data_IF_143701826455
#
_entry.id   IF_143701826455
#
_cell.length_a   1.000
_cell.length_b   1.000
_cell.length_c   1.000
_cell.angle_alpha   90.00
_cell.angle_beta   90.00
_cell.angle_gamma   90.00
#
_symmetry.space_group_name_H-M   'P 1'
#
loop_
_entity.id
_entity.type
_entity.pdbx_description
1 polymer ?
#
# COMPACT_ATOMS: atom_id res chain seq x y z
N UNK A 1 2.15 19.87 26.27
CA UNK A 1 3.08 19.53 25.24
C UNK A 1 2.12 18.97 23.94
N UNK A 2 1.48 18.21 23.86
CA UNK A 2 0.05 17.56 23.04
C UNK A 2 -0.74 18.57 22.81
N UNK A 3 -1.23 19.06 23.70
CA UNK A 3 -2.65 19.91 23.73
C UNK A 3 -2.15 21.25 23.23
N UNK A 4 -1.04 21.40 23.68
CA UNK A 4 -0.34 23.38 23.00
C UNK A 4 0.06 22.98 21.20
N UNK A 5 0.60 21.82 20.69
CA UNK A 5 0.65 21.68 19.75
C UNK A 5 -0.15 21.58 19.06
N UNK A 6 -1.60 20.65 19.18
CA UNK A 6 -2.65 20.82 18.56
C UNK A 6 -3.13 22.16 18.61
N UNK A 7 -3.28 23.26 19.64
CA UNK A 7 -3.76 24.53 19.03
C UNK A 7 -2.78 25.01 18.42
N UNK A 8 -1.28 24.83 18.44
CA UNK A 8 -0.89 25.98 17.13
C UNK A 8 -0.69 25.14 15.81
N UNK A 9 -1.42 23.74 15.60
CA UNK A 9 -1.88 23.14 14.62
C UNK A 9 -2.89 24.28 14.19
N UNK A 10 -4.02 23.62 14.94
CA UNK A 10 -5.32 24.15 14.44
C UNK A 10 -5.26 25.74 14.27
N UNK A 11 -4.52 26.27 15.12
CA UNK A 11 -4.40 27.81 14.61
C UNK A 11 -3.65 28.51 13.06
N UNK A 12 -2.72 27.59 12.55
CA UNK A 12 -1.69 27.21 11.81
C UNK A 12 -2.65 27.04 10.67
N UNK A 13 -3.50 25.66 10.86
CA UNK A 13 -5.40 25.45 9.62
C UNK A 13 -5.75 25.84 9.87
N UNK A 14 -6.37 27.01 10.51
CA UNK A 14 -6.97 28.09 10.27
C UNK A 14 -6.87 29.24 9.50
N UNK A 15 -5.69 29.51 9.85
CA UNK A 15 -5.26 30.61 9.16
C UNK A 15 -4.52 30.32 7.53
N UNK A 16 -3.96 29.28 7.69
CA UNK A 16 -4.09 28.62 5.95
C UNK A 16 -4.96 28.63 4.90
N UNK A 17 -5.67 27.90 5.76
CA UNK A 17 -7.52 27.67 5.17
C UNK A 17 -7.61 29.27 4.46
N UNK A 18 -8.12 30.14 5.86
CA UNK A 18 -8.19 31.10 4.94
C UNK A 18 -7.65 32.16 4.32
N UNK A 19 -6.62 31.94 3.94
CA UNK A 19 -5.47 32.55 2.93
C UNK A 19 -5.63 31.56 1.70
N UNK A 20 -5.83 30.25 1.62
CA UNK A 20 -5.81 29.73 0.43
C UNK A 20 -7.49 30.11 -0.52
N UNK A 21 -8.35 29.94 0.96
CA UNK A 21 -9.38 30.76 0.19
C UNK A 21 -9.50 31.70 -1.12
N UNK A 22 -9.04 32.92 0.33
CA UNK A 22 -8.98 34.13 -0.24
C UNK A 22 -7.80 34.13 -1.40
N UNK A 23 -7.01 33.36 -2.00
CA UNK A 23 -6.26 33.07 -3.30
C UNK A 23 -7.53 32.48 -3.70
N UNK A 24 -7.90 31.54 -3.97
CA UNK A 24 -9.69 31.18 -4.72
C UNK A 24 -9.85 32.27 -5.29
N UNK A 25 -10.98 33.00 -4.19
CA UNK A 25 -11.51 33.82 -4.64
C UNK A 25 -10.87 35.15 -5.58
N UNK A 26 -9.23 35.68 -4.91
CA UNK A 26 -8.74 36.26 -5.96
C UNK A 26 -8.33 35.88 -7.43
N UNK A 27 -8.15 34.24 -7.30
CA UNK A 27 -8.34 33.38 -8.69
C UNK A 27 -9.48 33.76 -9.26
N UNK A 28 -10.59 34.14 -9.21
CA UNK A 28 -12.18 33.83 -9.93
C UNK A 28 -12.83 32.94 -9.64
N UNK A 29 -12.31 32.52 -8.66
CA UNK A 29 -13.24 31.01 -8.09
C UNK A 29 -14.64 31.63 -7.32
N UNK A 30 -15.88 30.88 -7.53
CA UNK A 30 -16.89 31.87 -6.69
C UNK A 30 -16.77 31.60 -5.06
N UNK A 31 -16.74 32.29 -4.38
CA UNK A 31 -16.67 32.17 -2.89
C UNK A 31 -17.71 30.80 -2.64
N UNK A 32 -18.44 30.46 -2.73
CA UNK A 32 -18.99 29.35 -2.03
C UNK A 32 -18.70 28.22 -2.88
N UNK A 33 -17.24 27.88 -3.27
CA UNK A 33 -16.99 26.85 -3.96
C UNK A 33 -15.41 26.88 -3.55
N UNK A 34 -14.81 28.25 -3.35
CA UNK A 34 -13.40 28.92 -2.79
C UNK A 34 -12.80 27.83 -1.53
N UNK A 35 -13.53 27.04 -0.48
CA UNK A 35 -13.31 26.37 0.17
C UNK A 35 -12.96 24.72 0.21
N UNK A 36 -13.49 24.99 -1.34
CA UNK A 36 -13.08 23.38 -1.63
C UNK A 36 -11.59 23.24 -1.86
N UNK A 37 -10.94 24.14 -2.64
CA UNK A 37 -9.19 24.14 -2.56
C UNK A 37 -8.38 24.39 -1.14
N UNK A 38 -8.47 24.19 0.13
CA UNK A 38 -7.99 24.17 1.16
C UNK A 38 -7.95 22.60 1.48
N UNK A 39 -9.21 22.24 0.98
CA UNK A 39 -9.96 20.93 2.06
C UNK A 39 -9.45 19.91 0.95
N UNK A 40 -9.38 20.49 -0.17
CA UNK A 40 -8.36 19.40 -1.52
C UNK A 40 -7.09 19.47 -1.17
N UNK A 41 -6.13 20.66 -0.84
CA UNK A 41 -5.07 20.52 -0.67
C UNK A 41 -4.43 19.72 1.17
N UNK A 42 -5.66 20.07 2.00
CA UNK A 42 -5.39 18.95 3.03
C UNK A 42 -5.71 18.34 3.41
N UNK A 43 -6.90 17.95 2.60
CA UNK A 43 -6.94 16.36 2.37
C UNK A 43 -6.13 15.22 1.39
N UNK A 44 -5.73 15.32 0.46
CA UNK A 44 -4.63 15.26 -0.62
C UNK A 44 -3.29 15.07 0.45
N UNK A 45 -3.04 15.57 1.49
CA UNK A 45 -1.83 16.08 2.61
C UNK A 45 -1.58 15.05 3.25
N UNK A 46 -3.07 15.21 3.94
CA UNK A 46 -3.08 13.57 4.93
C UNK A 46 -3.43 12.43 3.96
N UNK A 47 -4.15 12.17 3.03
CA UNK A 47 -4.35 10.72 2.57
C UNK A 47 -2.39 10.37 1.92
N UNK A 48 -1.83 11.37 1.29
CA UNK A 48 -0.22 11.66 0.84
C UNK A 48 1.01 10.75 2.04
N UNK A 49 0.13 11.64 3.61
CA UNK A 49 1.06 11.50 4.41
C UNK A 49 1.17 10.00 5.21
N UNK A 50 -0.42 9.62 4.83
CA UNK A 50 -0.97 8.55 6.21
C UNK A 50 -0.25 7.32 4.84
N UNK A 51 -0.11 7.24 4.10
CA UNK A 51 0.30 6.49 2.85
C UNK A 51 1.53 6.28 2.52
N UNK A 52 2.10 7.17 3.05
CA UNK A 52 3.49 7.65 3.22
C UNK A 52 4.59 6.43 4.39
N UNK A 53 3.76 7.26 5.45
CA UNK A 53 4.04 6.63 6.47
C UNK A 53 3.45 5.08 7.38
N UNK A 54 2.87 4.38 5.90
CA UNK A 54 2.21 3.51 6.51
C UNK A 54 2.87 2.13 5.95
N UNK A 55 3.19 1.45 7.11
CA UNK A 55 3.82 0.53 6.95
C UNK A 55 3.73 -1.19 6.48
N UNK A 56 2.48 -0.89 5.55
CA UNK A 56 1.77 -1.56 4.44
C UNK A 56 1.88 -0.83 3.17
N UNK A 57 2.13 -0.54 2.82
CA UNK A 57 2.15 0.60 1.81
C UNK A 57 3.26 0.07 1.17
N UNK A 58 2.98 -0.44 -0.81
CA UNK A 58 4.08 -0.89 -1.22
C UNK A 58 5.31 0.19 -1.54
N UNK A 59 6.47 -0.05 -1.72
CA UNK A 59 7.63 0.89 -1.64
C UNK A 59 7.49 1.92 -3.06
N UNK A 60 6.48 1.48 -4.00
CA UNK A 60 6.83 2.08 -5.24
C UNK A 60 5.41 3.66 -4.88
N UNK A 61 4.19 3.34 -4.28
CA UNK A 61 3.28 4.20 -3.37
C UNK A 61 3.98 4.86 -2.66
N UNK A 62 4.71 4.54 -1.49
CA UNK A 62 5.64 5.21 -0.35
C UNK A 62 5.99 6.51 -0.97
N UNK A 63 7.01 6.05 -2.25
CA UNK A 63 7.55 7.01 -2.66
C UNK A 63 6.88 8.34 -3.86
N UNK A 64 6.05 7.73 -4.13
CA UNK A 64 5.03 9.00 -5.04
C UNK A 64 4.25 9.42 -3.98
N UNK A 65 3.57 8.59 -2.86
CA UNK A 65 3.13 9.83 -1.43
C UNK A 65 3.82 10.52 -0.77
N UNK A 66 4.89 10.29 -0.81
CA UNK A 66 6.22 11.00 0.04
C UNK A 66 6.46 12.29 -1.17
N UNK A 67 6.53 12.00 -2.16
CA UNK A 67 6.59 13.48 -3.55
C UNK A 67 5.04 13.91 -3.04
N UNK A 68 4.04 13.62 -3.13
CA UNK A 68 2.85 14.03 -3.17
C UNK A 68 2.93 15.17 -1.99
N UNK A 69 3.22 14.81 -0.52
CA UNK A 69 3.26 14.95 0.22
C UNK A 69 4.14 16.39 0.53
N UNK A 70 4.98 16.26 -0.03
CA UNK A 70 6.09 17.63 -0.06
C UNK A 70 5.44 18.49 -1.04
N UNK A 71 4.65 18.17 -2.18
CA UNK A 71 4.45 19.05 -3.07
C UNK A 71 3.44 20.06 -2.41
N UNK A 72 2.54 19.02 -1.41
CA UNK A 72 0.86 19.80 -1.26
C UNK A 72 1.61 20.70 0.09
N UNK A 73 2.46 19.99 0.59
CA UNK A 73 3.42 21.33 1.84
C UNK A 73 3.76 22.75 1.17
N UNK A 74 4.80 22.52 0.31
CA UNK A 74 5.12 23.69 -0.30
C UNK A 74 4.12 24.47 -1.31
N UNK A 75 2.74 24.10 -1.50
CA UNK A 75 1.90 24.47 -2.33
C UNK A 75 0.64 25.35 -1.17
N UNK A 76 1.11 24.80 0.05
CA UNK A 76 -0.01 25.33 1.36
C UNK A 76 1.30 26.78 1.64
N UNK A 77 2.77 26.82 1.66
CA UNK A 77 3.39 27.49 1.97
C UNK A 77 3.60 28.59 1.13
N UNK A 78 3.46 28.28 -0.39
CA UNK A 78 3.82 28.95 -1.50
C UNK A 78 2.23 29.97 -1.66
N UNK A 79 1.15 29.53 -1.27
CA UNK A 79 -0.22 29.82 -1.49
C UNK A 79 -0.63 30.80 -0.31
N UNK A 80 -0.05 30.86 0.97
CA UNK A 80 -0.11 31.51 2.41
C UNK A 80 1.15 33.18 2.04
N UNK A 81 2.41 32.85 1.24
CA UNK A 81 3.33 33.76 0.80
C UNK A 81 2.64 34.08 -0.16
N UNK A 82 1.79 33.84 -1.03
CA UNK A 82 1.60 34.78 -2.31
C UNK A 82 0.30 35.58 -1.73
N UNK A 83 -0.83 35.07 -1.04
CA UNK A 83 -1.22 35.84 -0.60
C UNK A 83 -0.92 37.46 0.07
N UNK A 84 0.26 37.12 0.99
CA UNK A 84 0.62 37.98 2.09
C UNK A 84 1.62 38.97 1.30
N UNK A 85 2.33 38.57 0.05
CA UNK A 85 2.98 39.57 -0.90
C UNK A 85 2.02 40.17 -1.77
N UNK A 86 0.69 39.46 -1.90
CA UNK A 86 -0.14 40.29 -2.91
C UNK A 86 -0.86 41.55 -2.47
N UNK A 87 -1.07 40.92 -0.87
CA UNK A 87 -1.79 42.19 0.39
C UNK A 87 -0.60 43.51 -0.05
N UNK A 88 0.58 43.09 0.49
CA UNK A 88 1.82 43.86 0.68
C UNK A 88 2.24 44.83 -0.75
N UNK A 89 1.85 44.14 -1.81
CA UNK A 89 2.20 45.07 -2.94
C UNK A 89 1.02 45.70 -3.89
N UNK A 90 -0.34 45.15 -3.15
CA UNK A 90 -1.18 45.99 -3.50
C UNK A 90 -1.70 45.17 -5.09
N UNK A 91 -1.27 44.22 -5.48
CA UNK A 91 -1.28 43.61 -6.46
C UNK A 91 -2.75 42.50 -7.06
N UNK A 92 -3.43 42.55 -7.82
CA UNK A 92 -4.56 41.92 -8.70
C UNK A 92 -3.89 40.38 -9.16
N UNK A 93 -3.61 39.49 -8.75
CA UNK A 93 -3.36 38.01 -9.41
C UNK A 93 -3.43 38.35 -10.69
N UNK A 94 -1.86 38.30 -11.65
CA UNK A 94 -2.09 37.71 -12.88
C UNK A 94 -3.14 36.69 -13.41
N UNK A 95 -3.32 36.34 -14.73
CA UNK A 95 -4.25 35.32 -15.14
C UNK A 95 -3.58 33.74 -15.01
N UNK A 96 -2.30 34.18 -15.60
CA UNK A 96 -1.63 32.49 -14.68
C UNK A 96 -1.63 31.80 -13.59
N UNK A 97 -1.66 32.84 -12.83
CA UNK A 97 -2.08 32.54 -11.11
C UNK A 97 -3.33 31.95 -11.18
N UNK A 98 -4.20 32.47 -11.59
CA UNK A 98 -5.58 31.47 -11.24
C UNK A 98 -5.74 30.24 -12.41
N UNK A 99 -4.67 30.13 -13.17
CA UNK A 99 -4.87 29.12 -14.16
C UNK A 99 -4.23 27.63 -13.03
N UNK A 100 -3.23 28.30 -12.33
CA UNK A 100 -2.04 27.29 -11.35
C UNK A 100 -3.29 26.89 -10.74
N UNK A 101 -3.90 27.88 -9.93
CA UNK A 101 -4.76 27.71 -8.73
C UNK A 101 -5.75 26.88 -8.83
N UNK A 102 -6.68 27.24 -10.00
CA UNK A 102 -7.18 26.74 -10.56
C UNK A 102 -6.95 24.82 -11.05
N UNK A 103 -5.71 24.76 -11.10
CA UNK A 103 -5.17 23.52 -11.61
C UNK A 103 -5.15 22.17 -10.09
N UNK A 104 -4.80 23.07 -8.66
CA UNK A 104 -4.35 22.52 -8.25
C UNK A 104 -5.56 21.30 -7.51
N UNK A 105 -6.70 21.61 -7.80
CA UNK A 105 -7.80 20.31 -7.14
C UNK A 105 -7.54 19.60 -7.82
N UNK A 106 -7.79 19.30 -9.68
CA UNK A 106 -7.76 18.35 -10.32
C UNK A 106 -6.53 17.24 -10.32
N UNK A 107 -5.43 18.16 -10.01
CA UNK A 107 -3.81 17.55 -9.69
C UNK A 107 -4.01 16.61 -8.77
N UNK A 108 -4.69 16.84 -7.50
CA UNK A 108 -4.29 16.15 -6.20
C UNK A 108 -5.46 15.37 -6.54
N UNK A 109 -6.76 15.25 -6.89
CA UNK A 109 -7.84 14.26 -7.57
C UNK A 109 -6.76 12.94 -8.29
N UNK A 110 -6.25 14.09 -9.60
CA UNK A 110 -5.47 12.77 -10.11
C UNK A 110 -4.51 12.02 -8.95
N UNK A 111 -3.57 12.26 -8.50
CA UNK A 111 -2.33 12.35 -7.70
C UNK A 111 -3.12 11.47 -6.64
N UNK A 112 -4.49 11.85 -6.17
CA UNK A 112 -4.58 10.06 -4.97
C UNK A 112 -5.51 9.45 -5.68
N UNK A 113 -6.09 8.93 -6.74
CA UNK A 113 -6.23 8.06 -7.21
C UNK A 113 -5.20 7.35 -8.08
N UNK A 114 -3.89 7.98 -8.28
CA UNK A 114 -2.53 7.27 -8.64
C UNK A 114 -2.33 6.45 -7.39
N UNK A 115 -2.42 6.87 -6.35
CA UNK A 115 -1.89 6.35 -5.37
C UNK A 115 -2.74 5.58 -4.56
N UNK A 116 -4.29 5.58 -5.08
CA UNK A 116 -5.06 4.29 -4.43
C UNK A 116 -4.98 3.00 -5.71
N UNK A 117 -4.42 3.22 -7.22
CA UNK A 117 -3.92 2.30 -7.59
C UNK A 117 -3.01 1.46 -6.75
N UNK A 118 -1.57 2.47 -6.98
CA UNK A 118 -0.66 1.75 -6.58
C UNK A 118 -0.52 0.85 -5.26
N UNK A 119 -1.32 1.29 -3.93
CA UNK A 119 -1.63 1.15 -3.07
C UNK A 119 -2.47 -0.51 -2.73
N UNK A 120 -3.37 -0.35 -4.13
CA UNK A 120 -4.26 -1.50 -4.37
C UNK A 120 -3.65 -2.74 -4.62
N UNK A 121 -2.73 -2.28 -5.80
CA UNK A 121 -1.69 -3.52 -6.50
C UNK A 121 -1.13 -3.94 -5.70
N UNK A 122 -0.44 -3.57 -4.58
CA UNK A 122 0.10 -4.13 -3.60
C UNK A 122 -0.36 -5.38 -2.49
N UNK A 123 -1.66 -5.35 -2.33
CA UNK A 123 -2.82 -6.12 -1.56
C UNK A 123 -2.51 -7.61 -2.27
N UNK A 124 -1.76 -8.68 -1.56
CA UNK A 124 -2.13 -9.73 -2.68
C UNK A 124 -3.94 -9.93 -2.59
N UNK A 125 -4.41 -10.09 -3.78
CA UNK A 125 -5.75 -10.23 -3.80
C UNK A 125 -5.83 -11.42 -3.11
N UNK A 126 -6.79 -12.17 -2.28
CA UNK A 126 -7.15 -13.24 -1.69
C UNK A 126 -7.55 -14.03 -2.99
N UNK A 127 -7.19 -14.91 -3.62
CA UNK A 127 -7.77 -15.63 -4.80
C UNK A 127 -8.86 -16.67 -4.02
N UNK A 128 -9.85 -15.85 -3.95
CA UNK A 128 -11.12 -16.26 -4.15
C UNK A 128 -11.19 -17.47 -4.83
N UNK A 129 -10.74 -18.58 -4.42
CA UNK A 129 -10.97 -19.84 -5.46
C UNK A 129 -12.44 -20.05 -4.94
N UNK A 130 -13.35 -19.30 -4.57
CA UNK A 130 -14.85 -19.41 -4.46
C UNK A 130 -15.94 -18.97 -5.18
N UNK A 131 -15.19 -18.90 -6.75
CA UNK A 131 -16.14 -18.26 -7.72
C UNK A 131 -16.19 -18.77 -9.35
N UNK A 132 -16.16 -20.37 -8.85
CA UNK A 132 -16.33 -21.41 -9.67
C UNK A 132 -16.63 -22.53 -9.49
N UNK A 133 -17.74 -22.44 -7.76
CA UNK A 133 -18.67 -23.61 -7.45
C UNK A 133 -19.64 -22.76 -6.86
N UNK A 134 -21.20 -22.89 -7.75
CA UNK A 134 -22.13 -22.51 -7.08
C UNK A 134 -23.44 -21.46 -7.90
N UNK A 135 -23.27 -21.89 -9.17
CA UNK A 135 -24.97 -21.92 -9.18
C UNK A 135 -25.34 -22.69 -10.31
N UNK A 136 -26.00 -24.05 -9.63
CA UNK A 136 -26.42 -25.00 -9.82
C UNK A 136 -27.27 -24.88 -8.75
N UNK A 137 -28.42 -24.85 -8.94
CA UNK A 137 -29.99 -25.05 -7.68
C UNK A 137 -30.56 -26.83 -8.28
N UNK A 138 -30.80 -27.11 -7.01
CA UNK A 138 -30.92 -28.45 -6.64
C UNK A 138 -32.17 -29.56 -7.76
N UNK A 139 -31.44 -30.98 -7.99
CA UNK A 139 -32.65 -31.56 -8.45
C UNK A 139 -32.06 -32.59 -9.50
N UNK A 140 -31.24 -33.81 -8.89
CA UNK A 140 -31.33 -35.05 -9.87
C UNK A 140 -30.52 -36.20 -8.63
N UNK A 141 -31.18 -36.89 -8.19
CA UNK A 141 -30.51 -38.07 -7.32
C UNK A 141 -30.05 -38.70 -8.65
N UNK A 142 -28.71 -39.34 -8.00
CA UNK A 142 -27.90 -40.04 -8.66
C UNK A 142 -27.33 -41.13 -7.57
N UNK A 143 -27.89 -42.01 -7.40
CA UNK A 143 -26.75 -43.00 -6.71
C UNK A 143 -25.60 -43.75 -6.58
N UNK A 144 -24.66 -43.56 -5.89
CA UNK A 144 -23.62 -44.03 -5.43
C UNK A 144 -23.53 -45.13 -4.20
N UNK A 145 -23.43 -45.88 -4.17
CA UNK A 145 -23.39 -46.90 -2.85
C UNK A 145 -21.94 -46.15 -2.12
N UNK A 146 -21.77 -46.66 -1.09
CA UNK A 146 -21.25 -46.03 0.22
C UNK A 146 -19.68 -46.89 0.20
N UNK A 147 -18.92 -46.28 -0.19
CA UNK A 147 -16.96 -47.25 -0.33
C UNK A 147 -16.51 -46.29 1.07
N UNK A 148 -16.75 -47.34 2.27
CA UNK A 148 -16.37 -47.80 3.53
C UNK A 148 -15.02 -46.95 3.80
N UNK A 149 -14.96 -46.41 5.05
CA UNK A 149 -14.26 -46.20 6.17
C UNK A 149 -12.84 -47.01 6.20
N UNK A 150 -11.55 -46.84 6.41
CA UNK A 150 -10.56 -47.65 7.21
C UNK A 150 -9.81 -46.28 7.63
N UNK A 151 -9.27 -46.79 8.67
CA UNK A 151 -9.03 -46.24 10.08
C UNK A 151 -7.82 -45.86 10.07
N UNK A 152 -7.52 -44.84 11.32
CA UNK A 152 -6.86 -44.32 12.35
C UNK A 152 -6.25 -45.30 12.14
N UNK A 153 -4.62 -45.33 11.89
CA UNK A 153 -3.43 -45.97 12.49
C UNK A 153 -2.58 -44.99 13.54
N UNK A 154 -2.35 -45.03 14.44
CA UNK A 154 -1.46 -44.03 15.50
C UNK A 154 -0.57 -45.51 15.83
N UNK A 155 0.63 -44.44 15.81
CA UNK A 155 2.69 -44.97 16.56
C UNK A 155 3.18 -45.48 15.83
N UNK A 156 5.02 -45.23 16.11
CA UNK A 156 5.27 -44.57 17.02
C UNK A 156 6.58 -43.53 16.45
N UNK A 157 7.43 -42.69 16.79
CA UNK A 157 8.27 -41.79 16.84
C UNK A 157 9.44 -42.26 16.14
N UNK A 158 9.83 -42.05 14.62
CA UNK A 158 10.77 -42.31 13.68
C UNK A 158 11.93 -40.63 13.58
N UNK A 159 12.45 -40.26 14.49
CA UNK A 159 13.35 -39.63 14.68
C UNK A 159 14.75 -39.25 13.66
N UNK A 160 15.26 -40.39 13.05
CA UNK A 160 16.55 -40.37 12.85
C UNK A 160 16.41 -41.13 11.14
N UNK A 161 15.57 -41.65 10.42
CA UNK A 161 15.45 -42.25 9.35
C UNK A 161 14.93 -41.03 7.90
N UNK A 162 13.92 -40.13 8.92
CA UNK A 162 13.20 -38.81 8.04
C UNK A 162 14.27 -37.90 7.20
N UNK A 163 15.29 -37.89 8.22
CA UNK A 163 16.42 -36.61 8.09
C UNK A 163 17.19 -37.27 7.02
N UNK A 164 17.74 -38.35 6.63
CA UNK A 164 18.31 -39.01 5.60
C UNK A 164 17.61 -38.97 3.99
N UNK A 165 16.10 -38.80 4.23
CA UNK A 165 15.19 -39.14 2.96
C UNK A 165 14.97 -37.46 2.59
N UNK A 166 14.70 -36.66 3.51
CA UNK A 166 14.81 -35.02 3.41
C UNK A 166 15.68 -34.51 2.77
N UNK A 167 16.98 -34.92 2.91
CA UNK A 167 18.41 -34.20 2.82
C UNK A 167 18.54 -34.71 1.16
N UNK A 168 18.11 -36.21 1.47
CA UNK A 168 18.66 -36.98 -0.13
C UNK A 168 17.37 -36.05 -1.34
N UNK A 169 16.25 -35.56 -1.28
CA UNK A 169 15.21 -35.41 -1.84
C UNK A 169 16.00 -33.70 -2.30
N UNK A 170 16.64 -33.28 -1.11
CA UNK A 170 17.09 -31.94 -1.04
C UNK A 170 18.32 -31.54 -2.27
N UNK A 171 19.04 -32.58 -2.19
CA UNK A 171 20.46 -32.85 -2.78
C UNK A 171 19.68 -32.96 -3.96
N UNK A 172 18.93 -33.79 -4.68
CA UNK A 172 18.53 -34.06 -6.10
C UNK A 172 17.90 -32.57 -6.55
N UNK A 173 17.31 -31.92 -6.05
CA UNK A 173 16.32 -31.11 -6.28
C UNK A 173 17.66 -29.55 -6.58
N UNK A 174 18.57 -29.37 -5.95
CA UNK A 174 19.56 -28.73 -5.94
C UNK A 174 20.47 -28.97 -7.31
N UNK A 175 20.42 -30.68 -7.46
CA UNK A 175 21.53 -31.01 -8.82
C UNK A 175 20.91 -30.63 -9.89
N UNK A 176 19.10 -30.43 -9.83
CA UNK A 176 18.47 -29.21 -10.91
C UNK A 176 18.06 -28.29 -10.62
N UNK A 177 18.75 -27.90 -10.11
CA UNK A 177 19.10 -26.06 -9.93
C UNK A 177 17.76 -25.12 -9.12
N UNK A 178 16.91 -26.09 -8.64
CA UNK A 178 16.02 -25.78 -7.60
C UNK A 178 16.50 -24.97 -7.11
N UNK A 179 16.02 -23.67 -6.82
CA UNK A 179 15.80 -22.42 -5.78
C UNK A 179 15.37 -23.07 -4.64
N UNK A 180 16.07 -22.12 -3.03
CA UNK A 180 15.47 -22.20 -2.03
C UNK A 180 13.78 -22.27 -1.92
N UNK A 181 12.56 -21.13 -2.86
CA UNK A 181 11.73 -21.11 -2.97
C UNK A 181 11.30 -22.86 -3.35
N UNK A 182 11.77 -23.72 -4.15
CA UNK A 182 11.32 -24.75 -5.19
C UNK A 182 11.29 -25.79 -3.99
N UNK A 183 12.81 -25.65 -3.42
CA UNK A 183 12.86 -26.83 -2.34
C UNK A 183 11.44 -26.75 -0.93
N UNK A 184 11.22 -25.33 -0.56
CA UNK A 184 10.52 -25.23 0.42
C UNK A 184 9.13 -25.58 -0.14
N UNK A 185 8.63 -25.87 -0.80
CA UNK A 185 7.60 -26.11 -1.35
C UNK A 185 7.37 -27.38 -1.93
N UNK A 186 8.24 -28.06 -2.25
CA UNK A 186 8.65 -29.92 -2.95
C UNK A 186 8.16 -30.89 -1.22
N UNK A 187 9.20 -29.95 -0.55
CA UNK A 187 9.37 -30.75 0.85
C UNK A 187 8.57 -30.32 2.05
N UNK A 188 7.37 -29.72 1.64
CA UNK A 188 6.41 -28.72 2.65
C UNK A 188 7.15 -28.33 3.95
N UNK A 189 8.51 -27.06 3.59
CA UNK A 189 8.97 -27.27 4.58
C UNK A 189 8.87 -25.54 4.75
N UNK A 190 9.19 -25.11 5.43
CA UNK A 190 9.73 -23.32 5.45
C UNK A 190 10.70 -22.65 4.78
N UNK A 191 10.67 -21.77 4.67
CA UNK A 191 11.96 -20.96 4.07
C UNK A 191 13.16 -20.87 4.85
N UNK A 192 13.06 -20.86 6.00
CA UNK A 192 13.63 -21.06 6.69
C UNK A 192 14.86 -22.53 6.97
N UNK A 193 14.15 -23.50 7.22
CA UNK A 193 14.53 -24.65 7.39
C UNK A 193 15.25 -25.13 5.72
N UNK A 194 14.59 -24.59 4.65
CA UNK A 194 15.28 -25.15 3.01
C UNK A 194 16.71 -24.25 3.29
N UNK A 195 16.65 -23.03 3.89
CA UNK A 195 18.22 -22.49 3.87
C UNK A 195 18.84 -23.42 4.72
N UNK A 196 18.73 -24.26 6.02
CA UNK A 196 19.65 -24.38 7.03
C UNK A 196 20.26 -25.51 6.09
N UNK A 197 18.97 -26.22 5.38
CA UNK A 197 19.32 -27.55 4.17
C UNK A 197 20.36 -27.43 3.36
N UNK A 198 20.18 -26.60 2.94
CA UNK A 198 20.90 -25.91 1.67
C UNK A 198 22.62 -25.60 2.15
N UNK A 199 22.49 -24.80 3.42
CA UNK A 199 24.03 -24.59 4.00
C UNK A 199 24.70 -25.98 4.45
N UNK A 200 24.07 -27.27 5.19
CA UNK A 200 24.13 -28.20 5.48
C UNK A 200 24.49 -29.08 4.27
N UNK A 201 23.75 -29.61 3.19
CA UNK A 201 24.10 -29.65 2.72
C UNK A 201 25.88 -29.05 1.65
N UNK A 202 25.86 -28.07 1.38
CA UNK A 202 27.18 -27.48 1.00
C UNK A 202 28.57 -28.31 1.99
N UNK A 203 28.14 -27.86 3.01
CA UNK A 203 29.23 -28.18 4.46
C UNK A 203 29.41 -29.40 4.06
N UNK A 204 28.54 -30.96 3.93
CA UNK A 204 29.36 -31.93 3.10
C UNK A 204 29.96 -32.34 1.92
N UNK A 205 29.74 -31.15 0.70
CA UNK A 205 30.19 -31.19 -0.54
C UNK A 205 31.48 -30.91 -0.17
N UNK A 206 32.10 -29.98 1.23
CA UNK A 206 33.49 -28.98 0.80
C UNK A 206 34.43 -30.38 1.98
N UNK A 207 33.83 -30.95 2.39
CA UNK A 207 34.40 -32.48 3.30
C UNK A 207 35.09 -33.59 2.81
#
# INVERSE_FOLDING_TARGET
MWAGLAVVLAAAAVLSFHALRDLAVAAGIPARLAWLLPIAVDAGAAVSCATWLSRRAPADAARVARGMTWALLACTVAGNAAVQGMHAAAVVPPWWVAVVVGAIPPAVVGGTVHLAVLVGRGSPRPVDVAAAEETAEPGATLDVAPATARPLAVVPPAGEQAGDDVDGRAAALVAEGAGRRRIARELEITEHEARQLLARLRDRVAS
#
